data_IF_410432067687
#
_entry.id   IF_410432067687
#
_cell.length_a   1.000
_cell.length_b   1.000
_cell.length_c   1.000
_cell.angle_alpha   90.00
_cell.angle_beta   90.00
_cell.angle_gamma   90.00
#
_symmetry.space_group_name_H-M   'P 1'
#
loop_
_entity.id
_entity.type
_entity.pdbx_description
1 polymer ?
#
# COMPACT_ATOMS: atom_id res chain seq x y z
N UNK A 1 7.01 12.21 7.66
CA UNK A 1 6.14 13.04 8.93
C UNK A 1 5.36 11.59 8.67
N UNK A 2 5.12 11.15 10.12
CA UNK A 2 4.00 10.19 10.42
C UNK A 2 3.19 10.15 11.35
N UNK A 3 1.82 10.11 11.39
CA UNK A 3 1.06 10.57 12.43
C UNK A 3 -0.28 9.79 12.88
N UNK A 4 -0.48 9.79 13.97
CA UNK A 4 -1.34 8.51 14.85
C UNK A 4 -2.48 7.71 13.80
N UNK A 5 -2.87 8.86 13.35
CA UNK A 5 -4.12 7.93 12.07
C UNK A 5 -3.33 7.62 11.11
N UNK A 6 -2.26 7.82 10.65
CA UNK A 6 -2.05 6.97 9.45
C UNK A 6 -1.90 5.40 9.52
N UNK A 7 -2.53 4.92 8.42
CA UNK A 7 -2.30 3.84 8.40
C UNK A 7 -0.98 3.35 7.64
N UNK A 8 -0.34 2.17 8.42
CA UNK A 8 1.51 1.53 8.27
C UNK A 8 1.27 0.25 8.22
N UNK A 9 2.10 -0.08 6.84
CA UNK A 9 2.40 -1.03 6.52
C UNK A 9 3.41 -2.13 8.23
N UNK A 10 2.68 -3.38 8.56
CA UNK A 10 3.37 -4.09 9.75
C UNK A 10 4.13 -5.40 9.06
N UNK A 11 5.07 -4.57 9.09
CA UNK A 11 6.30 -6.19 8.63
C UNK A 11 7.05 -6.87 9.43
N UNK A 12 6.27 -8.00 9.82
CA UNK A 12 7.35 -8.84 10.79
C UNK A 12 8.29 -10.05 10.51
N UNK A 13 9.62 -9.68 10.74
CA UNK A 13 10.57 -10.61 10.31
C UNK A 13 10.23 -12.09 11.16
N UNK A 14 9.96 -13.35 10.25
CA UNK A 14 9.73 -14.48 10.51
C UNK A 14 10.83 -14.89 11.64
N UNK A 15 11.73 -14.92 10.84
CA UNK A 15 13.14 -15.81 11.60
C UNK A 15 13.48 -15.38 13.39
N UNK A 16 12.94 -14.07 12.93
CA UNK A 16 14.06 -13.12 14.54
C UNK A 16 12.98 -12.59 15.37
N UNK A 17 11.84 -12.94 14.47
CA UNK A 17 10.47 -11.82 15.21
C UNK A 17 10.08 -10.30 15.63
N UNK A 18 11.34 -9.42 15.29
CA UNK A 18 11.19 -7.89 15.11
C UNK A 18 10.06 -7.78 13.61
N UNK A 19 9.65 -6.66 14.77
CA UNK A 19 8.61 -6.14 13.47
C UNK A 19 9.03 -4.15 13.05
N UNK A 20 8.80 -3.74 12.16
CA UNK A 20 9.33 -2.80 11.37
C UNK A 20 7.67 -2.00 10.71
N UNK A 21 7.85 -1.06 10.90
CA UNK A 21 6.68 0.12 10.04
C UNK A 21 7.04 1.00 8.84
N UNK A 22 6.54 1.64 8.03
CA UNK A 22 6.43 1.99 7.34
C UNK A 22 4.81 2.18 6.45
N UNK A 23 4.90 3.58 6.65
CA UNK A 23 3.48 4.50 6.29
C UNK A 23 3.61 4.01 4.75
N UNK A 24 2.35 4.14 4.12
CA UNK A 24 1.50 4.31 2.35
C UNK A 24 2.12 5.20 1.73
N UNK A 25 2.57 4.91 -0.01
CA UNK A 25 2.28 5.91 -0.66
C UNK A 25 1.19 7.09 -0.83
N UNK A 26 1.00 8.34 -0.92
CA UNK A 26 0.49 8.99 -1.52
C UNK A 26 0.23 9.02 -2.85
N UNK A 27 0.98 8.59 -3.26
CA UNK A 27 1.04 8.31 -5.12
C UNK A 27 1.73 9.52 -5.48
N UNK A 28 2.27 9.40 -6.81
CA UNK A 28 3.13 10.81 -7.38
C UNK A 28 2.16 12.13 -6.96
N UNK A 29 2.67 13.17 -7.25
CA UNK A 29 2.49 14.53 -7.61
C UNK A 29 2.55 15.45 -6.33
N UNK A 30 1.78 15.93 -5.94
CA UNK A 30 1.44 17.60 -4.81
C UNK A 30 1.24 16.12 -3.82
N UNK A 31 2.04 16.07 -2.58
CA UNK A 31 2.19 14.94 -1.61
C UNK A 31 2.74 15.87 -0.39
N UNK A 32 2.44 15.21 1.27
CA UNK A 32 2.78 15.33 2.38
C UNK A 32 4.35 14.97 2.64
N UNK A 33 5.04 14.07 2.01
CA UNK A 33 6.18 13.69 1.76
C UNK A 33 7.27 14.79 1.30
N UNK A 34 6.67 15.58 0.51
CA UNK A 34 7.43 16.85 -0.01
C UNK A 34 7.12 18.19 0.31
N UNK A 35 6.52 18.15 1.27
CA UNK A 35 6.22 19.31 2.47
C UNK A 35 4.55 19.83 1.77
N UNK A 36 3.56 19.50 0.88
CA UNK A 36 2.32 19.87 0.22
C UNK A 36 1.98 19.23 1.49
N UNK A 37 0.68 20.47 1.70
CA UNK A 37 -0.24 20.45 2.89
C UNK A 37 -1.46 21.18 3.12
N UNK A 38 -1.67 21.90 1.39
CA UNK A 38 -2.95 22.09 1.11
C UNK A 38 -4.28 20.67 1.48
N UNK A 39 -5.69 21.87 0.66
CA UNK A 39 -6.77 20.48 1.43
C UNK A 39 -7.12 19.25 0.17
N UNK A 40 -6.04 19.17 -1.06
CA UNK A 40 -6.34 18.46 -1.89
C UNK A 40 -5.69 17.18 -0.99
N UNK A 41 -4.58 17.41 -0.28
CA UNK A 41 -3.32 16.63 0.41
C UNK A 41 -4.31 15.75 1.49
N UNK A 42 -4.88 16.76 2.29
CA UNK A 42 -5.62 16.36 3.77
C UNK A 42 -7.09 15.80 3.02
N UNK A 43 -7.45 16.03 2.34
CA UNK A 43 -8.55 15.16 1.93
C UNK A 43 -8.25 13.58 1.37
N UNK A 44 -7.04 13.68 0.60
CA UNK A 44 -6.22 12.60 0.16
C UNK A 44 -5.92 11.24 1.23
N UNK A 45 -5.20 12.31 2.44
CA UNK A 45 -4.81 11.52 3.33
C UNK A 45 -6.06 11.36 4.22
N UNK A 46 -7.00 11.86 4.50
CA UNK A 46 -8.50 11.78 5.41
C UNK A 46 -8.62 9.95 4.18
N UNK A 47 -9.05 10.39 2.94
CA UNK A 47 -9.40 8.96 2.17
C UNK A 47 -8.68 7.70 2.50
N UNK A 48 -7.18 8.14 2.58
CA UNK A 48 -6.65 7.16 2.69
C UNK A 48 -6.55 6.40 4.26
N UNK A 49 -7.06 6.84 5.25
CA UNK A 49 -7.16 6.83 6.28
C UNK A 49 -8.71 6.02 6.23
N UNK A 50 -9.87 6.34 5.74
CA UNK A 50 -11.26 6.08 6.02
C UNK A 50 -11.63 4.81 4.87
N UNK A 51 -10.72 4.71 3.78
CA UNK A 51 -11.14 3.77 2.46
C UNK A 51 -9.65 2.76 2.54
N UNK A 52 -9.12 3.59 1.63
CA UNK A 52 -7.79 2.43 1.66
C UNK A 52 -7.22 1.57 2.69
N UNK A 53 -6.65 2.78 3.48
CA UNK A 53 -6.14 2.08 4.48
C UNK A 53 -7.02 0.70 5.66
N UNK A 54 -8.32 0.71 5.92
CA UNK A 54 -9.33 0.28 6.74
C UNK A 54 -9.45 -1.49 5.27
N UNK A 55 -9.52 -1.09 4.12
CA UNK A 55 -9.51 -1.78 2.75
C UNK A 55 -8.60 -2.86 2.91
N UNK A 56 -7.27 -2.41 2.51
CA UNK A 56 -5.95 -3.15 2.78
C UNK A 56 -5.34 -4.17 4.01
N UNK A 57 -6.20 -3.54 5.11
CA UNK A 57 -6.26 -4.30 6.39
C UNK A 57 -7.09 -5.81 6.30
N UNK A 58 -8.51 -5.26 5.72
CA UNK A 58 -9.38 -6.07 5.92
C UNK A 58 -8.98 -7.40 4.98
N UNK A 59 -7.94 -6.92 3.80
CA UNK A 59 -7.55 -8.12 2.51
C UNK A 59 -6.30 -8.67 2.95
N UNK A 60 -5.94 -8.09 4.11
CA UNK A 60 -4.61 -8.98 4.89
C UNK A 60 -5.12 -10.03 5.55
N UNK A 61 -6.09 -9.63 6.68
CA UNK A 61 -6.98 -10.81 7.21
C UNK A 61 -7.46 -11.54 6.75
N UNK A 62 -7.78 -11.60 5.12
CA UNK A 62 -8.29 -12.59 4.64
C UNK A 62 -7.21 -13.24 3.83
N UNK A 63 -6.32 -12.48 3.33
CA UNK A 63 -5.01 -13.27 2.70
C UNK A 63 -3.86 -13.92 3.57
N UNK A 64 -3.74 -13.63 4.68
CA UNK A 64 -3.18 -13.73 6.11
C UNK A 64 -1.66 -13.22 5.37
N UNK A 65 -1.13 -13.45 4.69
CA UNK A 65 0.82 -12.94 4.82
C UNK A 65 0.57 -12.57 3.60
N UNK A 66 2.46 -11.80 3.24
CA UNK A 66 2.45 -11.97 1.76
C UNK A 66 4.42 -11.89 1.98
N UNK A 67 5.10 -12.66 1.80
CA UNK A 67 6.44 -12.90 1.70
C UNK A 67 7.08 -11.79 0.97
N UNK A 68 7.41 -10.56 1.55
CA UNK A 68 8.25 -9.62 1.01
C UNK A 68 9.92 -9.56 0.01
N UNK A 69 10.19 -11.24 0.97
CA UNK A 69 11.47 -11.51 0.45
C UNK A 69 11.51 -12.12 -0.78
N UNK A 70 10.83 -12.53 -0.85
CA UNK A 70 10.21 -13.19 -2.29
C UNK A 70 10.13 -12.45 -3.56
N UNK A 71 8.68 -11.76 -3.32
CA UNK A 71 9.02 -10.86 -3.95
C UNK A 71 9.71 -9.77 -4.47
N UNK A 72 10.56 -9.13 -3.35
CA UNK A 72 11.45 -8.43 -3.89
C UNK A 72 12.03 -9.12 -4.82
N UNK A 73 12.70 -10.35 -4.28
CA UNK A 73 13.46 -11.00 -5.72
C UNK A 73 12.94 -11.23 -6.78
N UNK A 74 11.85 -11.30 -6.67
CA UNK A 74 10.78 -11.45 -8.07
C UNK A 74 11.14 -9.78 -8.99
N UNK A 75 10.80 -8.97 -7.92
CA UNK A 75 10.86 -7.51 -8.90
C UNK A 75 11.98 -7.30 -9.47
N UNK A 76 13.29 -8.06 -8.64
CA UNK A 76 14.50 -7.51 -9.19
C UNK A 76 14.91 -8.21 -10.36
N UNK A 77 14.09 -9.39 -10.34
CA UNK A 77 14.41 -10.19 -11.80
C UNK A 77 13.89 -9.79 -12.94
N UNK A 78 12.67 -8.83 -12.67
CA UNK A 78 11.98 -8.05 -13.75
C UNK A 78 12.41 -6.41 -13.84
N UNK A 79 13.49 -6.36 -13.60
CA UNK A 79 14.35 -4.67 -13.82
C UNK A 79 13.63 -3.87 -12.82
N UNK A 80 13.23 -3.89 -11.55
CA UNK A 80 13.44 -3.01 -11.02
C UNK A 80 14.74 -3.33 -9.74
N UNK A 81 14.88 -2.28 -9.17
CA UNK A 81 16.10 -1.50 -8.00
C UNK A 81 15.55 -1.55 -6.78
N UNK A 82 14.14 -1.17 -6.36
CA UNK A 82 12.90 -1.15 -5.36
C UNK A 82 13.99 0.27 -4.59
N UNK A 83 14.29 1.53 -5.37
CA UNK A 83 14.42 2.56 -4.25
C UNK A 83 13.34 3.77 -5.81
N UNK A 84 14.47 3.67 -7.27
CA UNK A 84 13.39 4.87 -7.42
C UNK A 84 12.54 3.96 -8.69
N UNK A 85 12.70 2.92 -9.23
CA UNK A 85 12.33 1.78 -10.05
C UNK A 85 11.34 1.18 -9.19
N UNK A 86 9.82 0.62 -9.35
CA UNK A 86 9.27 0.05 -8.06
C UNK A 86 8.36 -0.89 -9.02
N UNK A 87 8.08 -0.75 -9.96
CA UNK A 87 7.06 -0.97 -11.24
C UNK A 87 6.70 -2.62 -10.91
N UNK A 88 7.74 -3.51 -10.80
CA UNK A 88 7.23 -4.80 -11.04
C UNK A 88 7.04 -5.03 -9.31
N UNK A 89 6.97 -4.75 -8.70
CA UNK A 89 7.07 -4.72 -7.34
C UNK A 89 5.42 -4.39 -6.81
N UNK A 90 5.51 -2.59 -6.98
CA UNK A 90 4.31 -2.56 -7.24
C UNK A 90 2.89 -3.62 -7.72
N UNK A 91 3.22 -3.57 -8.80
CA UNK A 91 2.10 -4.72 -9.50
C UNK A 91 2.52 -6.46 -9.02
N UNK A 92 3.50 -7.07 -8.29
CA UNK A 92 2.93 -8.11 -8.01
C UNK A 92 2.38 -8.19 -6.37
N UNK A 93 2.47 -6.81 -5.51
CA UNK A 93 1.82 -6.72 -4.35
C UNK A 93 0.52 -6.06 -4.40
N UNK A 94 -0.30 -5.64 -5.26
CA UNK A 94 -1.53 -5.25 -5.71
C UNK A 94 -2.23 -6.61 -6.29
N UNK A 95 -1.32 -7.29 -7.38
CA UNK A 95 -1.78 -8.44 -7.61
C UNK A 95 -1.97 -9.68 -6.88
N UNK A 96 -1.27 -10.05 -4.84
CA UNK A 96 -1.37 -10.72 -4.36
C UNK A 96 -2.41 -10.18 -3.30
N UNK A 97 -2.64 -8.29 -3.33
CA UNK A 97 -3.56 -7.92 -2.56
C UNK A 97 -5.43 -8.39 -3.10
N UNK A 98 -5.21 -8.60 -4.40
CA UNK A 98 -6.75 -8.08 -4.87
C UNK A 98 -7.48 -9.41 -4.71
N UNK A 99 -6.99 -10.66 -3.92
CA UNK A 99 -8.21 -11.32 -3.69
C UNK A 99 -8.83 -11.11 -2.56
N UNK A 100 -8.22 -10.54 -1.28
CA UNK A 100 -8.36 -10.13 -0.56
C UNK A 100 -9.45 -8.81 -0.24
N UNK A 101 -9.02 -7.80 -1.26
CA UNK A 101 -9.98 -6.84 -1.59
C UNK A 101 -10.97 -6.97 -2.29
N UNK A 102 -11.07 -8.27 -3.47
CA UNK A 102 -12.64 -8.39 -3.77
C UNK A 102 -13.64 -9.40 -2.57
N UNK A 103 -12.70 -9.89 -1.81
CA UNK A 103 -13.66 -10.83 -0.47
C UNK A 103 -14.00 -9.49 0.81
N UNK A 104 -13.24 -8.28 0.64
CA UNK A 104 -13.34 -7.76 1.93
C UNK A 104 -14.75 -7.25 2.28
N UNK A 105 -15.60 -6.88 0.79
CA UNK A 105 -17.18 -6.84 1.15
C UNK A 105 -17.26 -5.28 0.93
N UNK A 106 -16.22 -4.56 0.41
CA UNK A 106 -16.38 -3.27 -0.11
C UNK A 106 -17.34 -2.80 -1.51
N UNK A 107 -18.01 -1.76 -1.53
CA UNK A 107 -18.18 -1.80 -2.64
C UNK A 107 -17.17 -1.63 -4.00
N UNK A 108 -17.91 -1.94 -5.10
CA UNK A 108 -17.21 -2.22 -6.57
C UNK A 108 -16.61 -0.72 -6.38
N UNK A 109 -17.75 0.69 -6.54
CA UNK A 109 -16.88 1.86 -6.57
C UNK A 109 -15.99 2.23 -5.43
N UNK A 110 -15.64 1.45 -4.33
CA UNK A 110 -14.56 1.97 -3.59
C UNK A 110 -13.03 1.47 -3.76
N UNK A 111 -13.97 0.07 -4.62
CA UNK A 111 -12.13 -1.18 -4.82
C UNK A 111 -11.79 -0.24 -6.29
N UNK A 112 -12.66 0.23 -7.13
CA UNK A 112 -11.90 0.48 -8.36
C UNK A 112 -11.30 1.71 -8.05
N UNK A 113 -11.80 2.73 -7.14
CA UNK A 113 -11.29 3.74 -6.41
C UNK A 113 -9.77 3.39 -6.03
N UNK A 114 -9.37 2.16 -5.10
CA UNK A 114 -8.98 1.88 -4.40
C UNK A 114 -7.61 1.33 -5.82
N UNK A 115 -7.76 0.91 -6.86
CA UNK A 115 -7.16 -0.02 -7.79
C UNK A 115 -6.59 1.32 -9.00
N UNK A 116 -7.53 2.58 -9.12
CA UNK A 116 -7.13 3.59 -9.72
C UNK A 116 -6.06 4.51 -9.09
N UNK A 117 -6.25 4.58 -7.74
CA UNK A 117 -5.08 5.12 -7.00
C UNK A 117 -4.27 4.66 -6.84
N UNK A 118 -3.84 3.45 -7.26
CA UNK A 118 -2.61 2.66 -6.99
C UNK A 118 -2.20 2.96 -8.49
N UNK A 119 -2.90 2.02 -9.44
CA UNK A 119 -2.38 2.97 -10.82
C UNK A 119 -1.76 3.91 -11.34
N UNK A 120 -2.07 5.39 -10.15
CA UNK A 120 -1.39 6.65 -10.85
C UNK A 120 0.09 7.01 -10.52
N UNK A 121 0.91 6.33 -10.20
CA UNK A 121 1.84 6.35 -9.93
C UNK A 121 3.26 5.56 -10.68
#
# INVERSE_FOLDING_TARGET
>A
VTSASMFMHIVKNKTYGNIAYTNMSEQMAKILRMGANDQSVIDRLNWMRDVQGPMLRDAMKIIGEIDLRLMLAQALHMGDECHNRNNAGTTLLIQALTPGIIQAGYSVEQQREVFEFVASS
#
